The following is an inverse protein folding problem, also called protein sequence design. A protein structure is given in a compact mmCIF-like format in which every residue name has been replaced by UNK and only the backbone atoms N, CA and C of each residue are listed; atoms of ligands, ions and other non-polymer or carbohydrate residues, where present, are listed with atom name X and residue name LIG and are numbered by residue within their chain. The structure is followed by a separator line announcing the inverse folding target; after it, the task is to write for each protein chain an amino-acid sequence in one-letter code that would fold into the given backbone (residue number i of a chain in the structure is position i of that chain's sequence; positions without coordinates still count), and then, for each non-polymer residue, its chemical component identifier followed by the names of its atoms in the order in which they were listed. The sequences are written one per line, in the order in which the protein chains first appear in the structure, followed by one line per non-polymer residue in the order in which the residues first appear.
data_IF_291547399156
#
_entry.id   IF_291547399156
#
_cell.length_a   1.000
_cell.length_b   1.000
_cell.length_c   1.000
_cell.angle_alpha   90.00
_cell.angle_beta   90.00
_cell.angle_gamma   90.00
#
_symmetry.space_group_name_H-M   'P 1'
#
loop_
_entity.id
_entity.type
_entity.pdbx_description
1 polymer ?
#
# COMPACT_ATOMS: atom_id res chain seq x y z
N UNK A 1 -3.22 -2.09 24.47
CA UNK A 1 -1.73 -1.50 23.42
C UNK A 1 -2.02 -2.30 21.62
N UNK A 2 -2.04 -2.23 20.78
CA UNK A 2 -2.16 -2.81 19.84
C UNK A 2 -0.43 -2.66 19.23
N UNK A 3 -0.12 -3.57 19.42
CA UNK A 3 1.76 -3.42 19.52
C UNK A 3 1.86 -3.45 17.86
N UNK A 4 2.61 -2.33 17.36
CA UNK A 4 2.72 -2.21 16.06
C UNK A 4 3.58 -3.52 15.42
N UNK A 5 3.22 -4.21 14.49
CA UNK A 5 3.65 -5.12 14.49
C UNK A 5 3.11 -5.44 12.94
N UNK A 6 3.79 -6.52 11.92
CA UNK A 6 3.51 -6.62 10.70
C UNK A 6 2.04 -7.65 10.80
N UNK A 7 1.14 -7.97 11.09
CA UNK A 7 -0.71 -7.71 11.79
C UNK A 7 -0.87 -6.32 11.10
N UNK A 8 -0.93 -5.52 12.21
CA UNK A 8 -1.55 -4.41 12.08
C UNK A 8 -0.86 -3.79 10.73
N UNK A 9 0.44 -3.62 9.95
CA UNK A 9 0.83 -3.89 9.07
C UNK A 9 -0.37 -3.99 7.88
N UNK A 10 -0.30 -5.42 7.85
CA UNK A 10 -1.14 -6.21 6.68
C UNK A 10 -2.31 -5.80 6.83
N UNK A 11 -3.51 -5.27 7.90
CA UNK A 11 -4.51 -4.92 7.93
C UNK A 11 -4.55 -3.20 6.94
N UNK A 12 -3.77 -2.75 7.89
CA UNK A 12 -3.77 -1.17 6.84
C UNK A 12 -3.31 -1.31 5.65
N UNK A 13 -2.52 -2.44 4.95
CA UNK A 13 -2.32 -2.29 3.70
C UNK A 13 -3.64 -2.83 2.98
N UNK A 14 -4.21 -4.07 3.73
CA UNK A 14 -6.12 -4.67 3.19
C UNK A 14 -6.55 -3.52 2.68
N UNK A 15 -6.84 -2.66 4.06
CA UNK A 15 -7.95 -1.30 4.20
C UNK A 15 -7.49 -0.27 3.04
N UNK A 16 -6.10 0.21 2.69
CA UNK A 16 -5.65 0.94 1.46
C UNK A 16 -6.33 0.54 0.55
N UNK A 17 -5.96 -1.46 0.27
CA UNK A 17 -6.16 -1.76 -1.00
C UNK A 17 -8.15 -2.09 -1.85
N UNK A 18 -8.75 -1.66 -0.37
CA UNK A 18 -10.04 -1.64 -0.64
C UNK A 18 -10.95 -0.71 -0.77
N UNK A 19 -10.06 0.02 -0.08
CA UNK A 19 -10.67 2.08 -0.11
C UNK A 19 -10.10 2.50 -1.48
N UNK A 20 -8.85 2.01 -1.86
CA UNK A 20 -8.35 2.13 -3.77
C UNK A 20 -9.32 1.36 -4.69
N UNK A 21 -9.82 0.45 -4.43
CA UNK A 21 -10.71 -0.37 -5.15
C UNK A 21 -12.48 0.09 -5.74
N UNK A 22 -12.55 0.71 -4.17
CA UNK A 22 -13.90 0.84 -3.94
C UNK A 22 -14.16 2.95 -4.44
N UNK A 23 -12.99 3.63 -4.76
CA UNK A 23 -12.39 4.63 -5.50
C UNK A 23 -12.52 4.37 -7.39
N UNK A 24 -12.20 3.63 -7.29
CA UNK A 24 -11.70 3.13 -8.92
C UNK A 24 -13.85 2.86 -9.48
N UNK A 25 -14.21 2.32 -8.63
CA UNK A 25 -15.40 2.29 -9.18
C UNK A 25 -16.50 3.16 -9.17
N UNK A 26 -16.32 4.06 -7.66
CA UNK A 26 -16.67 5.08 -7.86
C UNK A 26 -16.73 6.47 -8.86
N UNK A 27 -15.52 6.25 -9.65
CA UNK A 27 -14.99 6.93 -10.51
C UNK A 27 -15.40 6.58 -11.83
N UNK A 28 -15.41 4.94 -12.00
CA UNK A 28 -16.52 4.79 -13.27
C UNK A 28 -17.94 5.01 -13.22
N UNK A 29 -18.15 5.08 -12.11
CA UNK A 29 -20.00 5.18 -11.96
C UNK A 29 -20.20 6.86 -12.39
N UNK A 30 -18.84 7.62 -11.91
CA UNK A 30 -19.05 9.26 -12.59
C UNK A 30 -19.28 9.31 -13.43
N UNK A 31 -18.41 8.74 -14.24
CA UNK A 31 -18.29 8.71 -15.46
C UNK A 31 -19.24 7.93 -16.70
N UNK A 32 -20.03 6.83 -16.20
CA UNK A 32 -21.06 6.29 -16.63
C UNK A 32 -22.30 7.15 -16.79
N UNK A 33 -22.13 8.33 -15.24
CA UNK A 33 -23.04 8.96 -15.17
C UNK A 33 -23.21 10.21 -16.01
N UNK A 34 -21.83 10.44 -16.21
CA UNK A 34 -21.55 11.96 -17.45
C UNK A 34 -21.43 11.71 -18.56
N UNK A 35 -21.97 10.50 -19.03
CA UNK A 35 -22.11 9.82 -20.12
C UNK A 35 -23.57 9.75 -20.54
N UNK A 36 -23.99 9.56 -19.58
CA UNK A 36 -25.80 9.66 -19.56
C UNK A 36 -26.39 10.97 -19.27
N UNK A 37 -25.47 11.45 -18.74
CA UNK A 37 -26.14 13.15 -19.00
C UNK A 37 -25.93 13.62 -20.43
N UNK A 38 -24.76 13.14 -20.58
CA UNK A 38 -24.39 13.98 -22.35
C UNK A 38 -25.56 13.49 -23.48
N UNK A 39 -25.93 12.22 -23.03
CA UNK A 39 -27.10 11.69 -24.20
C UNK A 39 -28.44 12.39 -23.77
N UNK A 40 -28.67 12.38 -22.45
CA UNK A 40 -30.01 12.68 -21.63
C UNK A 40 -30.02 14.32 -22.22
N UNK A 41 -29.05 15.28 -22.43
CA UNK A 41 -28.81 16.67 -22.85
C UNK A 41 -29.43 17.00 -24.59
N UNK A 42 -28.91 15.46 -25.34
CA UNK A 42 -29.44 15.50 -26.82
C UNK A 42 -30.91 15.32 -26.86
N UNK A 43 -31.22 14.38 -25.58
CA UNK A 43 -32.61 13.92 -25.78
C UNK A 43 -33.77 15.43 -25.09
N UNK A 44 -32.95 16.19 -23.89
CA UNK A 44 -33.90 17.23 -24.01
C UNK A 44 -33.04 18.55 -24.89
N UNK A 45 -33.01 18.71 -25.52
CA UNK A 45 -32.86 19.45 -26.64
C UNK A 45 -33.61 19.20 -27.79
N UNK A 46 -33.87 17.85 -28.21
CA UNK A 46 -34.58 17.13 -28.90
C UNK A 46 -35.96 17.46 -28.52
N UNK A 47 -36.80 16.82 -27.16
CA UNK A 47 -37.82 17.35 -26.56
C UNK A 47 -37.91 18.75 -26.49
N UNK A 48 -37.40 19.91 -26.48
CA UNK A 48 -37.30 21.15 -26.67
C UNK A 48 -37.77 21.25 -27.89
N UNK A 49 -37.53 21.25 -28.83
CA UNK A 49 -37.77 21.31 -30.17
C UNK A 49 -38.62 21.05 -30.54
N UNK A 50 -39.40 19.71 -30.17
CA UNK A 50 -40.38 19.32 -30.47
C UNK A 50 -41.76 19.79 -29.65
N UNK A 51 -41.67 20.64 -28.68
CA UNK A 51 -42.52 21.39 -27.55
C UNK A 51 -42.87 20.10 -26.49
N UNK A 52 -42.27 19.27 -26.26
CA UNK A 52 -42.29 18.95 -25.22
C UNK A 52 -41.22 19.08 -23.60
N UNK A 53 -41.99 19.31 -22.52
CA UNK A 53 -40.77 19.38 -21.33
C UNK A 53 -40.50 17.86 -20.50
N UNK A 54 -39.55 17.36 -20.42
CA UNK A 54 -38.49 16.63 -19.68
C UNK A 54 -38.60 17.23 -17.97
N UNK A 55 -39.11 16.20 -17.06
CA UNK A 55 -38.43 16.45 -15.47
C UNK A 55 -36.83 16.22 -15.78
N UNK A 56 -36.39 16.97 -14.81
CA UNK A 56 -34.62 17.05 -14.56
C UNK A 56 -35.00 15.43 -13.58
N UNK A 57 -33.68 14.64 -13.52
CA UNK A 57 -33.11 14.16 -12.29
C UNK A 57 -32.56 15.04 -11.56
N UNK A 58 -32.25 14.65 -9.91
CA UNK A 58 -31.44 15.27 -9.48
C UNK A 58 -29.82 14.92 -9.94
N UNK A 59 -29.76 14.58 -10.80
CA UNK A 59 -28.20 14.16 -11.13
C UNK A 59 -27.39 14.98 -10.45
N UNK A 60 -26.99 16.06 -10.17
CA UNK A 60 -26.15 17.19 -9.56
C UNK A 60 -26.36 16.49 -7.49
N UNK A 61 -26.88 16.41 -7.20
CA UNK A 61 -27.10 15.58 -6.34
C UNK A 61 -26.30 14.44 -6.29
N UNK A 62 -26.72 13.55 -7.36
CA UNK A 62 -25.94 12.26 -7.03
C UNK A 62 -24.30 12.48 -7.49
N UNK A 63 -24.28 13.55 -8.24
CA UNK A 63 -22.95 13.67 -8.35
C UNK A 63 -21.96 14.07 -7.27
N UNK A 64 -22.49 15.15 -6.28
CA UNK A 64 -21.55 15.26 -5.44
C UNK A 64 -21.81 14.40 -4.28
N UNK A 65 -22.47 13.63 -3.84
CA UNK A 65 -22.32 12.23 -3.20
C UNK A 65 -21.64 11.77 -3.66
N UNK A 66 -21.06 11.21 -4.83
CA UNK A 66 -19.91 10.36 -5.58
C UNK A 66 -18.74 11.18 -5.20
N UNK A 67 -18.82 12.50 -5.57
CA UNK A 67 -17.57 13.22 -5.74
C UNK A 67 -17.31 13.01 -3.61
N UNK A 68 -18.51 13.79 -2.99
CA UNK A 68 -17.82 13.89 -1.57
C UNK A 68 -17.91 12.22 -1.08
N UNK A 69 -17.85 10.92 -1.36
CA UNK A 69 -17.32 9.56 -0.73
C UNK A 69 -15.97 9.47 -1.34
N UNK A 70 -16.04 9.87 -2.83
CA UNK A 70 -14.89 9.69 -3.21
C UNK A 70 -13.27 10.58 -2.31
N UNK A 71 -13.42 11.80 -1.95
CA UNK A 71 -12.84 12.27 -1.33
C UNK A 71 -12.13 12.18 0.24
N UNK A 72 -13.79 11.47 0.67
CA UNK A 72 -13.46 10.66 1.81
C UNK A 72 -12.51 9.72 1.88
N UNK A 73 -12.60 8.82 0.69
CA UNK A 73 -12.01 7.72 0.81
C UNK A 73 -9.98 7.39 0.57
N UNK A 74 -10.09 9.15 -0.36
CA UNK A 74 -9.05 9.31 -0.25
C UNK A 74 -8.45 9.87 0.91
N UNK A 75 -8.69 10.52 1.56
CA UNK A 75 -8.44 10.94 3.11
C UNK A 75 -8.00 9.87 3.51
N UNK A 76 -9.27 8.71 3.65
CA UNK A 76 -9.06 7.70 4.51
C UNK A 76 -7.84 6.95 4.17
N UNK A 77 -7.57 6.61 2.84
CA UNK A 77 -6.31 5.99 1.85
C UNK A 77 -4.81 7.05 2.34
N UNK A 78 -5.06 8.23 2.24
CA UNK A 78 -3.94 9.25 2.85
C UNK A 78 -3.09 9.10 4.35
N UNK A 79 -4.52 8.99 4.66
CA UNK A 79 -3.87 8.96 6.66
C UNK A 79 -3.70 7.12 6.79
N UNK A 80 -4.55 6.18 5.87
CA UNK A 80 -4.19 4.59 6.35
C UNK A 80 -2.45 4.67 5.57
N UNK A 81 -2.30 5.00 4.70
CA UNK A 81 -0.96 4.83 3.95
C UNK A 81 0.18 5.66 5.27
N UNK A 82 0.02 6.92 5.64
CA UNK A 82 0.71 7.67 6.30
C UNK A 82 0.90 6.57 7.54
N UNK A 83 -0.10 6.22 7.94
CA UNK A 83 -0.05 5.50 9.36
C UNK A 83 1.16 4.05 8.44
N UNK A 84 0.73 3.27 7.78
CA UNK A 84 1.35 2.03 7.58
C UNK A 84 3.25 2.42 7.08
N UNK A 85 3.25 3.44 6.59
CA UNK A 85 4.83 3.93 6.78
C UNK A 85 5.96 4.53 7.74
N UNK A 86 4.82 5.18 9.03
CA UNK A 86 4.94 5.27 10.61
C UNK A 86 5.37 4.12 10.67
N UNK A 87 4.60 3.04 10.73
CA UNK A 87 4.94 1.86 11.31
C UNK A 87 5.55 1.34 10.97
N UNK A 88 6.44 0.75 9.86
CA UNK A 88 7.17 0.55 9.03
C UNK A 88 8.35 0.90 9.32
N UNK A 89 8.50 2.34 9.40
CA UNK A 89 9.42 3.17 9.90
C UNK A 89 9.99 3.01 11.20
N UNK A 90 9.01 2.55 12.33
CA UNK A 90 9.12 2.55 13.91
C UNK A 90 10.33 1.43 14.24
N UNK A 91 11.28 2.26 15.34
CA UNK A 91 12.07 1.02 15.71
C UNK A 91 11.48 -0.02 16.90
N UNK A 92 10.31 0.65 16.83
CA UNK A 92 9.40 -1.07 18.05
C UNK A 92 8.47 -1.89 17.09
N UNK A 93 8.51 -1.67 15.45
CA UNK A 93 7.84 -2.83 14.62
C UNK A 93 8.70 -4.15 14.90
N UNK A 94 7.43 -4.82 15.32
CA UNK A 94 7.54 -6.50 15.47
C UNK A 94 7.63 -7.47 14.31
N UNK A 95 8.14 -7.91 13.65
CA UNK A 95 8.30 -9.12 12.50
C UNK A 95 7.84 -10.38 13.34
N UNK A 96 7.00 -10.94 13.13
CA UNK A 96 6.83 -12.20 13.64
C UNK A 96 6.97 -13.58 13.46
N UNK A 97 8.89 -13.42 13.46
CA UNK A 97 9.31 -15.19 12.83
C UNK A 97 9.60 -15.43 13.88
N UNK A 98 9.36 -17.13 13.37
CA UNK A 98 10.04 -18.35 14.25
C UNK A 98 11.28 -18.31 13.90
N UNK A 99 12.14 -17.91 15.03
CA UNK A 99 13.26 -18.37 15.86
C UNK A 99 14.03 -19.06 14.79
N UNK A 100 13.39 -20.64 14.87
CA UNK A 100 14.02 -21.38 13.80
C UNK A 100 14.19 -21.62 12.84
N UNK A 101 15.33 -20.91 12.13
CA UNK A 101 14.94 -20.85 10.53
C UNK A 101 15.33 -22.36 9.57
N UNK A 102 14.56 -22.36 8.54
CA UNK A 102 15.84 -23.41 7.56
C UNK A 102 16.37 -22.80 6.53
N UNK A 103 17.39 -23.73 7.05
CA UNK A 103 18.93 -23.23 5.87
C UNK A 103 18.70 -24.14 5.11
N UNK A 104 18.68 -23.58 3.53
CA UNK A 104 18.28 -24.16 1.96
C UNK A 104 19.95 -24.22 1.78
N UNK A 105 20.36 -25.59 2.10
CA UNK A 105 21.63 -25.63 1.22
C UNK A 105 21.67 -25.75 0.05
N UNK A 106 21.19 -26.10 -0.29
CA UNK A 106 21.19 -26.23 -1.90
C UNK A 106 20.68 -25.17 -2.88
N UNK A 107 20.57 -24.01 -3.01
CA UNK A 107 20.26 -22.87 -3.39
C UNK A 107 21.84 -22.28 -3.95
N UNK A 108 22.21 -22.73 -4.75
CA UNK A 108 23.32 -22.82 -5.74
C UNK A 108 22.61 -22.01 -6.96
N UNK A 109 22.43 -20.82 -6.71
CA UNK A 109 21.80 -19.86 -7.63
C UNK A 109 22.85 -19.43 -7.77
N UNK A 110 23.28 -19.19 -9.50
CA UNK A 110 24.79 -18.71 -10.38
C UNK A 110 24.62 -17.23 -9.85
N UNK A 111 24.30 -17.01 -8.68
CA UNK A 111 24.90 -15.24 -8.84
C UNK A 111 26.00 -15.21 -7.85
N UNK A 112 26.87 -14.58 -8.43
CA UNK A 112 27.99 -13.88 -8.04
C UNK A 112 28.80 -13.94 -7.02
N UNK A 113 27.94 -14.39 -5.63
CA UNK A 113 28.54 -14.06 -4.71
C UNK A 113 28.16 -15.45 -3.48
N UNK A 114 29.12 -16.36 -3.68
CA UNK A 114 28.62 -17.64 -2.60
C UNK A 114 27.71 -17.15 -1.10
N UNK A 115 26.60 -17.55 -1.50
CA UNK A 115 25.88 -17.12 -0.13
C UNK A 115 24.62 -18.34 -0.07
N UNK A 116 24.77 -18.70 1.35
CA UNK A 116 23.41 -19.64 1.28
C UNK A 116 22.24 -18.60 1.21
N UNK A 117 20.64 -19.62 1.75
CA UNK A 117 19.98 -18.73 1.77
C UNK A 117 19.32 -19.54 2.92
N UNK A 118 18.77 -18.46 4.29
CA UNK A 118 18.13 -18.80 5.44
C UNK A 118 16.86 -18.25 5.23
N UNK A 119 16.32 -19.00 5.34
CA UNK A 119 14.26 -18.85 5.42
C UNK A 119 13.49 -18.68 6.97
N UNK A 120 13.16 -17.48 7.40
CA UNK A 120 12.20 -17.36 8.32
C UNK A 120 10.97 -17.69 8.03
N UNK A 121 10.46 -18.89 8.28
CA UNK A 121 8.67 -18.67 8.21
C UNK A 121 7.94 -17.58 9.44
N UNK A 122 6.90 -16.90 9.35
CA UNK A 122 6.24 -15.88 10.08
C UNK A 122 5.80 -17.30 11.47
N UNK A 123 5.23 -17.04 12.30
CA UNK A 123 4.78 -17.59 13.54
C UNK A 123 2.85 -17.83 13.54
N UNK A 124 3.11 -18.79 13.94
CA UNK A 124 1.57 -19.34 13.58
C UNK A 124 1.05 -19.68 12.01
N UNK A 125 1.84 -19.81 10.75
CA UNK A 125 1.52 -20.04 10.43
C UNK A 125 1.18 -18.86 9.17
N UNK A 126 1.18 -17.46 9.64
CA UNK A 126 0.44 -16.37 9.25
C UNK A 126 1.22 -16.15 8.09
N UNK A 127 0.26 -15.48 7.15
CA UNK A 127 0.58 -14.44 5.53
C UNK A 127 0.61 -13.20 5.35
N UNK A 128 1.29 -13.02 5.16
CA UNK A 128 1.39 -11.48 4.87
C UNK A 128 1.52 -10.60 3.17
N UNK A 129 0.40 -11.44 2.84
CA UNK A 129 0.00 -11.14 1.53
C UNK A 129 0.27 -9.44 0.88
N UNK A 130 -0.93 -8.87 1.83
CA UNK A 130 -1.08 -7.30 1.89
C UNK A 130 -0.12 -6.37 1.91
N UNK A 131 0.54 -6.65 3.37
CA UNK A 131 1.69 -5.84 3.68
C UNK A 131 3.20 -6.86 2.26
N UNK A 132 3.26 -7.43 1.83
CA UNK A 132 4.17 -7.48 0.42
C UNK A 132 3.91 -6.54 -0.37
N UNK A 133 2.61 -6.86 -1.10
CA UNK A 133 2.12 -6.13 -2.26
C UNK A 133 2.55 -4.56 -1.73
N UNK A 134 1.84 -4.15 -0.21
CA UNK A 134 2.18 -2.26 -0.69
C UNK A 134 3.69 -2.09 0.28
N UNK A 135 4.44 -2.99 0.52
CA UNK A 135 6.32 -3.04 0.50
C UNK A 135 6.73 -2.52 -0.67
N UNK A 136 6.20 -3.62 -1.34
CA UNK A 136 6.36 -3.75 -3.43
C UNK A 136 6.26 -2.42 -4.10
N UNK A 137 5.27 -1.41 -3.26
CA UNK A 137 4.91 -0.71 -3.75
C UNK A 137 5.48 0.71 -3.43
N UNK A 138 6.10 0.28 -2.37
CA UNK A 138 6.84 1.14 -1.72
C UNK A 138 8.10 1.66 -2.33
N UNK A 139 8.79 0.25 -2.00
CA UNK A 139 10.13 -0.07 -2.07
C UNK A 139 10.17 -0.12 -4.06
N UNK A 140 9.40 -0.14 -4.69
CA UNK A 140 9.59 -0.52 -5.92
C UNK A 140 10.31 -2.01 -6.31
N UNK A 141 10.43 -2.76 -5.12
CA UNK A 141 10.81 -4.50 -5.11
C UNK A 141 10.38 -5.07 -3.89
N UNK A 142 10.34 -6.15 -3.26
CA UNK A 142 10.39 -6.90 -1.80
C UNK A 142 11.55 -7.35 -1.69
N UNK A 143 12.47 -6.75 -1.79
CA UNK A 143 13.96 -6.98 -0.92
C UNK A 143 14.07 -5.37 -0.45
N UNK A 144 14.79 -5.91 0.85
CA UNK A 144 15.89 -4.82 1.26
C UNK A 144 17.52 -5.10 1.28
N UNK A 145 18.37 -5.10 0.71
CA UNK A 145 19.86 -5.67 1.04
C UNK A 145 19.54 -6.61 0.94
N UNK A 146 19.74 -7.73 1.74
CA UNK A 146 20.14 -8.93 2.24
C UNK A 146 18.45 -9.86 2.63
N UNK A 147 17.53 -8.67 2.46
CA UNK A 147 16.29 -9.31 3.11
C UNK A 147 15.61 -9.31 1.89
N UNK A 148 14.64 -10.24 1.52
CA UNK A 148 13.33 -10.67 0.93
C UNK A 148 11.88 -11.13 1.32
N UNK A 149 11.11 -10.19 1.39
CA UNK A 149 9.94 -10.30 2.00
C UNK A 149 8.87 -11.43 1.41
N UNK A 150 8.67 -12.07 1.50
CA UNK A 150 7.40 -12.94 0.73
C UNK A 150 6.54 -13.52 1.33
N UNK A 151 5.20 -13.72 1.07
CA UNK A 151 3.76 -13.82 1.18
C UNK A 151 3.97 -14.38 3.32
N UNK A 152 4.74 -15.76 3.09
CA UNK A 152 4.90 -16.91 3.76
C UNK A 152 6.34 -16.86 4.82
N UNK A 153 6.96 -16.31 4.03
CA UNK A 153 8.47 -16.32 5.15
C UNK A 153 9.07 -15.03 4.28
N UNK A 154 10.39 -14.88 5.46
CA UNK A 154 11.02 -13.72 5.14
C UNK A 154 12.33 -14.80 4.55
N UNK A 155 13.31 -14.07 3.67
CA UNK A 155 14.80 -15.40 2.99
C UNK A 155 15.59 -14.13 3.23
N UNK A 156 16.81 -14.54 3.94
CA UNK A 156 17.85 -13.90 4.46
C UNK A 156 19.09 -14.57 3.47
N UNK A 157 20.06 -13.51 2.91
CA UNK A 157 20.81 -13.82 1.89
C UNK A 157 22.71 -14.10 2.72
N UNK A 158 22.72 -15.18 3.30
CA UNK A 158 23.71 -15.32 4.57
C UNK A 158 24.27 -16.61 4.42
N UNK A 159 25.35 -17.15 4.88
CA UNK A 159 26.33 -18.53 4.94
C UNK A 159 25.36 -19.02 6.28
N UNK A 160 25.71 -18.52 7.32
CA UNK A 160 24.72 -19.10 8.71
C UNK A 160 23.78 -18.35 9.56
N UNK A 161 23.02 -18.78 10.81
CA UNK A 161 22.29 -18.20 11.32
C UNK A 161 22.81 -17.39 11.81
N UNK A 162 24.02 -17.38 12.61
CA UNK A 162 24.15 -15.55 13.28
C UNK A 162 24.57 -14.75 12.31
N UNK A 163 25.19 -14.74 10.74
CA UNK A 163 25.24 -13.85 10.09
C UNK A 163 23.91 -13.71 9.09
N UNK A 164 22.88 -14.15 9.51
CA UNK A 164 21.51 -14.08 8.92
C UNK A 164 20.72 -13.26 9.70
N UNK A 165 21.19 -13.35 11.29
CA UNK A 165 20.30 -12.40 12.46
C UNK A 165 20.95 -11.32 12.45
N UNK A 166 22.24 -11.18 12.35
CA UNK A 166 23.29 -10.04 11.59
C UNK A 166 22.44 -9.23 11.13
N UNK A 167 22.45 -9.69 9.69
CA UNK A 167 21.72 -8.86 8.04
C UNK A 167 20.70 -8.35 8.24
N UNK A 168 19.92 -9.68 9.10
CA UNK A 168 18.49 -9.11 9.02
C UNK A 168 17.92 -7.76 9.88
N UNK A 169 18.77 -7.84 11.16
CA UNK A 169 18.46 -6.74 11.90
C UNK A 169 19.15 -5.47 11.28
N UNK A 170 20.04 -5.38 10.24
CA UNK A 170 20.97 -4.08 9.72
C UNK A 170 20.20 -3.83 8.68
N UNK A 171 19.25 -4.36 8.21
CA UNK A 171 18.41 -4.46 7.03
C UNK A 171 17.07 -4.06 7.25
N UNK A 172 16.86 -4.05 8.44
CA UNK A 172 15.77 -3.78 8.53
C UNK A 172 15.56 -2.24 9.17
N UNK A 173 16.85 -2.02 10.04
CA UNK A 173 17.01 -0.38 10.49
C UNK A 173 17.63 0.01 9.67
N UNK A 174 18.32 -0.30 8.50
CA UNK A 174 18.40 0.14 7.25
C UNK A 174 17.24 0.97 6.47
N UNK A 175 16.43 0.10 6.43
CA UNK A 175 14.68 0.81 5.61
C UNK A 175 14.15 1.48 6.79
N UNK A 176 14.08 1.41 7.74
CA UNK A 176 13.53 2.32 8.90
C UNK A 176 14.14 3.55 8.67
N UNK A 177 15.59 4.08 9.00
CA UNK A 177 16.62 5.11 8.43
C UNK A 177 15.91 5.74 6.87
N UNK A 178 15.56 5.14 6.21
CA UNK A 178 15.34 5.47 4.78
C UNK A 178 13.87 5.92 4.52
N UNK A 179 12.92 5.19 5.13
CA UNK A 179 11.43 5.71 5.30
C UNK A 179 11.64 6.85 6.23
N UNK A 180 12.44 7.40 7.24
CA UNK A 180 12.39 8.08 8.13
C UNK A 180 12.85 9.56 7.01
N UNK A 181 13.76 9.57 6.48
CA UNK A 181 14.46 10.28 5.56
C UNK A 181 13.53 10.89 4.05
N UNK A 182 12.54 10.01 3.95
CA UNK A 182 11.39 9.82 2.98
C UNK A 182 10.36 10.74 3.99
N UNK A 183 10.01 10.77 4.44
CA UNK A 183 8.96 11.20 5.35
C UNK A 183 9.63 12.53 6.09
N UNK A 184 10.60 13.03 6.52
CA UNK A 184 11.06 14.31 6.61
C UNK A 184 11.10 15.01 5.15
N UNK A 185 11.81 14.45 4.38
CA UNK A 185 12.01 15.23 2.83
C UNK A 185 10.69 15.41 2.20
N UNK A 186 9.27 14.77 2.60
CA UNK A 186 8.16 15.31 2.21
C UNK A 186 7.52 16.26 3.07
N UNK A 187 8.13 15.99 4.12
CA UNK A 187 7.33 17.00 5.26
C UNK A 187 8.50 18.93 5.35
N UNK A 188 9.53 18.85 4.55
CA UNK A 188 10.27 19.83 4.31
C UNK A 188 9.99 20.43 3.01
N UNK A 189 9.50 20.14 2.46
CA UNK A 189 9.12 20.77 0.55
C UNK A 189 7.76 21.09 1.14
N UNK A 190 6.40 20.85 1.73
CA UNK A 190 5.39 20.91 2.18
C UNK A 190 5.89 22.62 3.14
N UNK A 191 6.61 23.01 3.65
CA UNK A 191 6.85 23.95 4.33
C UNK A 191 7.83 24.80 3.78
N UNK A 192 8.33 24.58 2.78
CA UNK A 192 8.82 25.61 1.70
C UNK A 192 7.39 26.11 0.74
N UNK A 193 6.27 25.72 0.10
CA UNK A 193 5.33 25.88 -0.61
C UNK A 193 4.52 27.07 0.24
N UNK A 194 4.03 27.05 1.74
CA UNK A 194 3.44 27.93 2.19
C UNK A 194 4.24 29.39 3.12
N UNK A 195 5.53 29.29 2.58
CA UNK A 195 5.88 30.25 2.54
C UNK A 195 6.55 31.42 1.05
N UNK A 196 5.93 31.08 0.52
CA UNK A 196 5.65 31.88 -0.99
C UNK A 196 4.95 32.52 -1.09
#
# INVERSE_FOLDING_TARGET
MLDLDLYYLDELAARIKVNRDKIARLRQELADLNARMRDKAIDQEFARLIGYQQEDEDVESVRARINSEIDALEETVKSDMEAFINGLASSELIIPIDPHPIIDEHSTTNSSIGRGKIIYKYRDGAIFTNFVGMFSLIFNNCSVKDIIFTPEYVLVNAKDEREARYRFVNSIREMQRMLVKKANAIALSVEQHVKR
#
